data_IF_323137743162
#
_entry.id   IF_323137743162
#
_cell.length_a   1.000
_cell.length_b   1.000
_cell.length_c   1.000
_cell.angle_alpha   90.00
_cell.angle_beta   90.00
_cell.angle_gamma   90.00
#
_symmetry.space_group_name_H-M   'P 1'
#
loop_
_entity.id
_entity.type
_entity.pdbx_description
1 polymer ?
#
# COMPACT_ATOMS: atom_id res chain seq x y z
N UNK A 1 -34.51 8.17 -18.25
CA UNK A 1 -34.06 7.40 -17.13
C UNK A 1 -33.80 6.02 -16.68
N UNK A 2 -33.82 4.82 -17.08
CA UNK A 2 -33.69 3.31 -16.93
C UNK A 2 -31.99 3.18 -17.55
N UNK A 3 -32.41 4.05 -18.70
CA UNK A 3 -31.11 3.70 -19.50
C UNK A 3 -29.98 4.65 -19.04
N UNK A 4 -30.17 5.36 -18.53
CA UNK A 4 -29.21 6.34 -17.74
C UNK A 4 -29.16 6.10 -16.70
N UNK A 5 -29.36 5.33 -15.93
CA UNK A 5 -28.91 4.17 -14.79
C UNK A 5 -28.12 3.32 -14.95
N UNK A 6 -28.34 2.69 -16.46
CA UNK A 6 -27.72 1.44 -16.45
C UNK A 6 -26.41 2.04 -16.89
N UNK A 7 -26.36 3.12 -17.56
CA UNK A 7 -25.18 3.84 -18.26
C UNK A 7 -24.05 4.01 -17.46
N UNK A 8 -24.74 4.96 -16.22
CA UNK A 8 -24.18 4.95 -14.87
C UNK A 8 -23.25 4.06 -14.45
N UNK A 9 -23.50 2.65 -14.72
CA UNK A 9 -22.77 2.08 -14.30
C UNK A 9 -21.80 1.39 -15.24
N UNK A 10 -21.50 2.10 -17.04
CA UNK A 10 -20.25 1.96 -16.91
C UNK A 10 -18.88 1.87 -16.41
N UNK A 11 -18.27 1.14 -16.81
CA UNK A 11 -16.66 1.09 -16.39
C UNK A 11 -15.79 0.86 -17.72
N UNK A 12 -14.94 1.87 -17.78
CA UNK A 12 -13.99 2.04 -18.70
C UNK A 12 -14.57 2.40 -20.18
N UNK A 13 -13.62 2.20 -20.89
CA UNK A 13 -13.68 2.81 -22.41
C UNK A 13 -15.24 2.55 -22.90
N UNK A 14 -14.87 1.61 -23.03
CA UNK A 14 -15.63 0.58 -23.71
C UNK A 14 -17.52 1.69 -23.48
N UNK A 15 -18.25 2.11 -22.30
CA UNK A 15 -19.16 2.37 -21.64
C UNK A 15 -19.22 3.82 -22.47
N UNK A 16 -17.97 4.50 -22.28
CA UNK A 16 -17.74 6.46 -23.04
C UNK A 16 -19.09 6.66 -23.76
N UNK A 17 -18.94 6.00 -24.72
CA UNK A 17 -20.60 6.40 -25.83
C UNK A 17 -21.73 6.05 -25.45
N UNK A 18 -21.59 5.05 -25.07
CA UNK A 18 -23.31 4.40 -24.66
C UNK A 18 -23.73 5.34 -23.20
N UNK A 19 -22.51 6.39 -22.60
CA UNK A 19 -23.15 7.09 -21.59
C UNK A 19 -22.93 8.43 -22.48
N UNK A 20 -23.23 8.84 -23.07
CA UNK A 20 -22.96 9.93 -23.81
C UNK A 20 -24.43 9.90 -24.63
N UNK A 21 -24.40 8.88 -25.31
CA UNK A 21 -25.63 9.23 -25.96
C UNK A 21 -26.74 9.16 -25.11
N UNK A 22 -26.50 8.01 -23.89
CA UNK A 22 -28.12 8.04 -22.76
C UNK A 22 -27.92 9.78 -22.25
N UNK A 23 -26.90 10.31 -22.02
CA UNK A 23 -26.87 11.70 -21.41
C UNK A 23 -27.67 12.98 -22.17
N UNK A 24 -26.96 13.16 -24.06
CA UNK A 24 -27.93 13.63 -24.59
C UNK A 24 -29.03 13.15 -24.94
N UNK A 25 -29.52 11.55 -24.65
CA UNK A 25 -30.57 11.61 -25.13
C UNK A 25 -31.89 11.90 -23.63
N UNK A 26 -31.19 12.27 -22.46
CA UNK A 26 -31.89 12.54 -21.44
C UNK A 26 -31.81 14.64 -20.83
N UNK A 27 -30.90 14.78 -22.00
CA UNK A 27 -30.93 15.95 -21.88
C UNK A 27 -31.90 16.76 -23.20
N UNK A 28 -32.49 15.83 -24.28
CA UNK A 28 -33.20 16.34 -25.11
C UNK A 28 -34.67 15.84 -24.43
N UNK A 29 -34.94 14.93 -23.47
CA UNK A 29 -36.04 14.62 -22.94
C UNK A 29 -36.48 15.84 -21.75
N UNK A 30 -35.38 16.72 -21.47
CA UNK A 30 -35.76 17.96 -20.39
C UNK A 30 -35.98 17.85 -19.32
N UNK A 31 -34.71 16.45 -18.77
CA UNK A 31 -34.16 15.94 -17.03
C UNK A 31 -33.69 17.04 -16.55
N UNK A 32 -34.20 17.70 -15.10
CA UNK A 32 -33.31 18.45 -14.67
C UNK A 32 -31.69 18.42 -14.36
N UNK A 33 -30.80 19.38 -14.73
CA UNK A 33 -29.25 19.32 -14.70
C UNK A 33 -28.38 18.83 -13.13
N UNK A 34 -29.39 18.79 -12.44
CA UNK A 34 -29.30 18.50 -10.80
C UNK A 34 -29.02 16.63 -10.86
N UNK A 35 -30.30 16.47 -11.68
CA UNK A 35 -30.10 14.77 -12.46
C UNK A 35 -28.56 13.86 -13.32
N UNK A 36 -28.49 15.05 -14.29
CA UNK A 36 -27.53 14.72 -15.11
C UNK A 36 -26.30 14.95 -14.94
N UNK A 37 -26.02 16.13 -13.71
CA UNK A 37 -24.29 16.18 -13.11
C UNK A 37 -23.97 15.16 -12.83
N UNK A 38 -23.88 14.52 -11.99
CA UNK A 38 -23.36 12.91 -12.03
C UNK A 38 -22.84 12.18 -12.85
N UNK A 39 -23.89 11.97 -14.03
CA UNK A 39 -23.59 11.67 -15.32
C UNK A 39 -22.29 12.05 -15.87
N UNK A 40 -22.11 13.40 -16.32
CA UNK A 40 -21.65 14.34 -17.12
C UNK A 40 -20.40 14.40 -16.29
N UNK A 41 -20.56 14.14 -14.75
CA UNK A 41 -18.91 14.20 -14.01
C UNK A 41 -18.23 12.74 -14.63
N UNK A 42 -18.96 12.18 -14.45
CA UNK A 42 -18.65 10.27 -14.84
C UNK A 42 -18.05 10.62 -16.35
N UNK A 43 -18.52 10.62 -17.38
CA UNK A 43 -18.64 10.90 -18.30
C UNK A 43 -16.98 11.90 -19.04
N UNK A 44 -16.87 13.08 -18.22
CA UNK A 44 -15.35 13.62 -18.06
C UNK A 44 -14.70 13.00 -17.26
N UNK A 45 -14.91 11.98 -16.51
CA UNK A 45 -13.74 11.34 -15.32
C UNK A 45 -12.89 9.90 -16.46
N UNK A 46 -14.35 9.05 -17.11
CA UNK A 46 -13.79 7.81 -18.28
C UNK A 46 -13.15 8.55 -19.31
N UNK A 47 -13.02 9.85 -20.00
CA UNK A 47 -12.61 10.05 -21.02
C UNK A 47 -11.11 10.83 -20.45
N UNK A 48 -11.25 11.61 -19.36
CA UNK A 48 -9.83 11.78 -18.90
C UNK A 48 -8.68 10.42 -18.67
N UNK A 49 -9.47 9.70 -18.54
CA UNK A 49 -8.93 8.38 -18.33
C UNK A 49 -8.44 7.33 -19.18
N UNK A 50 -9.45 7.89 -20.36
CA UNK A 50 -9.36 7.02 -21.76
C UNK A 50 -8.68 8.00 -22.28
N UNK A 51 -8.06 9.34 -22.35
CA UNK A 51 -7.10 9.84 -23.52
C UNK A 51 -5.96 9.31 -24.29
N UNK A 52 -5.81 9.09 -25.57
CA UNK A 52 -4.29 8.06 -26.03
C UNK A 52 -3.16 8.91 -25.19
N UNK A 53 -2.33 8.43 -25.07
CA UNK A 53 -1.11 8.55 -24.40
C UNK A 53 -0.46 9.12 -25.70
N UNK A 54 -0.32 8.62 -27.02
CA UNK A 54 0.77 9.41 -28.12
C UNK A 54 0.99 10.69 -27.94
N UNK A 55 2.15 11.02 -27.95
CA UNK A 55 2.49 11.96 -28.13
C UNK A 55 2.29 13.67 -26.93
N UNK A 56 1.92 12.63 -26.12
CA UNK A 56 1.13 13.41 -24.58
C UNK A 56 2.55 14.19 -23.91
N UNK A 57 3.35 13.12 -23.77
CA UNK A 57 4.75 13.71 -22.86
C UNK A 57 5.75 13.64 -23.48
N UNK A 58 6.03 12.85 -24.63
CA UNK A 58 7.41 13.53 -25.96
C UNK A 58 6.30 13.96 -27.18
N UNK A 59 6.27 15.33 -27.51
CA UNK A 59 5.54 15.48 -28.63
C UNK A 59 6.72 14.97 -29.70
N UNK A 60 6.00 15.07 -31.15
CA UNK A 60 6.77 14.85 -32.24
C UNK A 60 7.82 15.55 -32.38
N UNK A 61 8.37 16.89 -32.56
CA UNK A 61 9.48 17.09 -32.45
C UNK A 61 10.72 16.68 -32.09
N UNK A 62 10.38 16.43 -30.33
CA UNK A 62 11.26 15.82 -29.35
C UNK A 62 11.43 14.68 -29.57
N UNK A 63 10.24 13.76 -29.92
CA UNK A 63 10.65 12.41 -30.50
C UNK A 63 11.75 12.26 -32.04
N UNK A 64 11.48 12.99 -32.53
CA UNK A 64 12.80 13.26 -34.16
C UNK A 64 13.59 13.65 -33.49
N UNK A 65 13.71 14.52 -32.84
CA UNK A 65 15.05 14.95 -32.05
C UNK A 65 16.18 13.84 -31.38
N UNK A 66 14.86 13.21 -30.53
CA UNK A 66 15.51 11.44 -29.95
C UNK A 66 16.14 10.49 -30.61
N UNK A 67 15.82 10.58 -31.58
CA UNK A 67 15.80 9.71 -32.86
C UNK A 67 16.94 10.25 -33.65
N UNK A 68 17.76 11.19 -33.36
CA UNK A 68 18.59 11.84 -34.14
C UNK A 68 19.86 12.32 -32.76
N UNK A 69 19.15 11.92 -31.63
CA UNK A 69 20.68 12.49 -30.62
C UNK A 69 21.71 11.75 -30.70
N UNK A 70 23.05 12.22 -31.01
CA UNK A 70 23.96 11.38 -31.34
C UNK A 70 24.46 10.68 -30.38
N UNK A 71 24.28 11.42 -28.59
CA UNK A 71 25.13 11.07 -27.46
C UNK A 71 23.95 10.52 -26.51
N UNK A 72 24.23 9.95 -25.82
CA UNK A 72 23.57 9.50 -24.23
C UNK A 72 23.03 11.33 -23.50
N UNK A 73 23.75 11.71 -23.53
CA UNK A 73 23.70 12.46 -22.81
C UNK A 73 22.79 13.76 -23.23
N UNK A 74 22.36 13.86 -24.60
CA UNK A 74 21.58 14.60 -25.41
C UNK A 74 19.99 14.28 -25.10
N UNK A 75 19.97 12.39 -25.61
CA UNK A 75 18.84 12.09 -25.20
C UNK A 75 18.48 12.29 -23.70
N UNK A 76 18.92 12.22 -22.91
CA UNK A 76 18.50 12.31 -21.14
C UNK A 76 17.97 13.42 -21.00
N UNK A 77 18.93 14.79 -21.45
CA UNK A 77 18.56 16.17 -21.40
C UNK A 77 16.64 16.81 -22.08
N UNK A 78 16.70 15.67 -23.45
CA UNK A 78 15.22 15.84 -24.08
C UNK A 78 14.42 15.02 -23.23
N UNK A 79 14.60 13.48 -22.67
CA UNK A 79 13.77 13.49 -21.65
C UNK A 79 13.30 14.03 -20.53
N UNK A 80 14.12 14.73 -20.12
CA UNK A 80 14.13 15.11 -18.74
C UNK A 80 13.33 16.48 -18.73
N UNK A 81 13.21 16.76 -20.19
CA UNK A 81 12.34 17.94 -20.37
C UNK A 81 10.86 17.66 -20.79
N UNK A 82 10.95 16.59 -21.47
CA UNK A 82 9.39 16.60 -21.91
C UNK A 82 8.66 15.86 -20.47
N UNK A 83 9.56 14.80 -19.83
CA UNK A 83 8.80 14.34 -18.93
C UNK A 83 8.51 15.58 -17.47
N UNK A 84 8.89 16.31 -17.91
CA UNK A 84 9.25 17.50 -16.61
C UNK A 84 9.83 16.96 -15.44
N UNK A 85 10.81 16.22 -15.76
CA UNK A 85 11.75 15.67 -14.42
C UNK A 85 12.45 16.84 -14.00
N UNK A 86 12.33 17.39 -12.22
CA UNK A 86 13.01 18.55 -11.71
C UNK A 86 14.68 17.97 -11.35
N UNK A 87 15.22 19.14 -11.91
CA UNK A 87 17.16 18.85 -11.46
C UNK A 87 16.88 18.66 -10.17
N UNK A 88 15.86 19.18 -9.58
CA UNK A 88 16.11 19.79 -7.75
C UNK A 88 15.58 18.33 -7.11
N UNK A 89 15.38 17.55 -7.74
CA UNK A 89 15.17 16.33 -7.03
C UNK A 89 16.49 15.74 -7.05
N UNK A 90 17.90 15.94 -7.19
CA UNK A 90 18.87 15.27 -7.11
C UNK A 90 19.26 13.43 -7.76
N UNK A 91 19.59 12.83 -6.54
CA UNK A 91 19.39 11.12 -6.88
C UNK A 91 18.21 10.79 -7.70
N UNK A 92 16.79 11.24 -7.34
CA UNK A 92 15.69 10.70 -7.73
C UNK A 92 15.51 10.96 -9.04
N UNK A 93 16.02 12.36 -9.48
CA UNK A 93 15.83 12.80 -11.24
C UNK A 93 16.86 12.03 -12.07
N UNK A 94 17.66 11.65 -11.19
CA UNK A 94 18.94 11.01 -11.99
C UNK A 94 18.23 9.11 -11.94
N UNK A 95 17.94 8.51 -10.78
CA UNK A 95 16.95 7.39 -11.45
C UNK A 95 16.38 7.71 -12.51
N UNK A 96 15.39 8.41 -12.50
CA UNK A 96 13.90 8.54 -13.32
C UNK A 96 14.66 8.89 -14.99
N UNK A 97 15.73 9.60 -15.00
CA UNK A 97 16.30 10.05 -16.41
C UNK A 97 17.07 8.22 -16.89
N UNK A 98 17.93 8.34 -15.90
CA UNK A 98 17.94 6.94 -16.31
C UNK A 98 16.93 5.98 -16.69
N UNK A 99 16.18 5.52 -16.30
CA UNK A 99 14.87 4.75 -16.07
C UNK A 99 13.82 5.09 -17.64
N UNK A 100 13.46 6.53 -17.84
CA UNK A 100 13.40 6.54 -19.26
C UNK A 100 13.99 6.66 -20.55
N UNK A 101 15.57 6.69 -20.15
CA UNK A 101 16.74 6.72 -21.30
C UNK A 101 16.35 5.00 -21.16
N UNK A 102 16.88 4.49 -20.40
CA UNK A 102 16.61 2.52 -21.00
C UNK A 102 14.96 2.11 -21.42
N UNK A 103 13.71 2.95 -21.19
CA UNK A 103 12.77 3.05 -21.84
C UNK A 103 13.28 3.05 -23.44
N UNK A 104 13.48 4.33 -23.70
CA UNK A 104 13.95 4.66 -25.12
C UNK A 104 14.88 4.34 -25.30
N UNK A 105 15.56 4.01 -24.82
CA UNK A 105 16.42 2.11 -25.86
C UNK A 105 15.77 1.34 -26.15
N UNK A 106 14.86 0.86 -25.61
CA UNK A 106 14.29 -0.08 -25.89
C UNK A 106 13.03 -0.30 -26.66
N UNK A 107 12.86 1.31 -27.51
CA UNK A 107 11.78 1.52 -28.08
C UNK A 107 12.72 1.46 -29.38
N UNK A 108 13.99 1.67 -29.50
CA UNK A 108 15.08 1.69 -30.62
C UNK A 108 15.55 0.60 -30.96
N UNK A 109 15.38 -0.54 -30.17
CA UNK A 109 16.08 -1.72 -30.48
C UNK A 109 14.88 -2.53 -30.81
N UNK A 110 13.73 -2.38 -30.43
CA UNK A 110 12.45 -2.87 -31.46
C UNK A 110 12.39 -1.94 -32.59
N UNK A 111 12.81 -1.22 -33.04
CA UNK A 111 12.50 -0.35 -34.58
C UNK A 111 11.39 0.23 -34.12
N UNK A 112 10.68 0.90 -32.69
CA UNK A 112 8.85 1.81 -33.10
C UNK A 112 9.29 2.72 -34.13
N UNK A 113 8.18 3.11 -34.34
CA UNK A 113 7.38 4.05 -34.64
C UNK A 113 7.77 5.71 -33.86
N UNK A 114 7.71 6.67 -34.17
CA UNK A 114 7.42 8.06 -33.69
C UNK A 114 6.40 7.57 -32.21
N UNK A 115 5.33 7.51 -32.99
CA UNK A 115 3.99 7.66 -32.20
C UNK A 115 4.24 6.28 -31.13
N UNK A 116 4.45 4.87 -31.57
CA UNK A 116 4.54 3.81 -30.44
C UNK A 116 5.43 4.06 -29.49
N UNK A 117 6.72 4.86 -29.70
CA UNK A 117 7.56 5.08 -29.06
C UNK A 117 7.52 6.19 -27.93
N UNK A 118 6.89 7.12 -28.18
CA UNK A 118 5.96 7.94 -27.52
C UNK A 118 5.05 7.85 -26.71
N UNK A 119 3.83 6.57 -27.02
CA UNK A 119 2.97 6.30 -26.55
C UNK A 119 4.23 5.36 -25.40
N UNK A 120 4.27 4.57 -25.34
CA UNK A 120 5.06 3.99 -24.36
C UNK A 120 6.00 4.46 -23.19
N UNK A 121 6.34 5.07 -23.75
CA UNK A 121 7.27 6.15 -22.98
C UNK A 121 6.67 7.16 -22.10
N UNK A 122 5.35 7.51 -22.46
CA UNK A 122 4.01 8.05 -21.69
C UNK A 122 3.37 6.82 -20.90
N UNK A 123 3.45 6.08 -21.46
CA UNK A 123 2.68 4.77 -20.42
C UNK A 123 3.55 4.48 -19.56
N UNK A 124 4.94 4.16 -19.38
CA UNK A 124 5.75 3.94 -18.14
C UNK A 124 5.91 5.00 -17.68
N UNK A 125 6.19 6.57 -17.68
CA UNK A 125 5.36 7.72 -17.25
C UNK A 125 4.22 7.57 -16.41
N UNK A 126 3.56 7.59 -16.61
CA UNK A 126 2.12 7.34 -16.05
C UNK A 126 1.75 5.99 -14.95
N UNK A 127 2.61 4.97 -15.20
CA UNK A 127 2.85 4.15 -14.29
C UNK A 127 3.22 4.27 -13.34
N UNK A 128 4.57 4.68 -13.29
CA UNK A 128 5.58 5.20 -12.60
C UNK A 128 5.11 6.68 -11.54
N UNK A 129 4.00 7.16 -12.06
CA UNK A 129 3.73 8.29 -11.18
C UNK A 129 2.51 8.04 -10.55
N UNK A 130 1.66 6.91 -11.24
CA UNK A 130 0.73 6.61 -10.30
C UNK A 130 0.59 5.47 -9.17
N UNK A 131 1.36 4.38 -9.94
CA UNK A 131 1.63 3.35 -8.37
C UNK A 131 3.25 3.94 -7.36
N UNK A 132 4.22 4.79 -8.38
CA UNK A 132 5.16 4.88 -6.96
C UNK A 132 4.81 6.46 -5.95
N UNK A 133 4.59 7.51 -7.12
CA UNK A 133 4.51 8.78 -6.52
C UNK A 133 3.32 9.26 -6.13
N UNK A 134 1.85 8.91 -6.88
CA UNK A 134 0.69 9.37 -6.06
C UNK A 134 -0.15 8.34 -4.85
N UNK A 135 -0.27 6.83 -5.46
CA UNK A 135 -0.67 6.22 -4.94
C UNK A 135 -0.01 5.06 -4.12
N UNK A 136 1.21 5.06 -4.05
CA UNK A 136 2.28 3.83 -3.34
C UNK A 136 1.95 2.59 -3.17
N UNK A 137 1.33 1.99 -4.62
CA UNK A 137 0.50 0.61 -4.91
C UNK A 137 1.66 -0.65 -4.19
N UNK A 138 1.03 -1.28 -4.18
CA UNK A 138 1.92 -2.53 -3.83
C UNK A 138 2.31 -3.24 -5.32
N UNK A 139 3.03 -4.20 -5.30
CA UNK A 139 3.77 -4.44 -6.59
C UNK A 139 2.61 -5.14 -7.37
N UNK A 140 1.84 -6.20 -6.86
CA UNK A 140 0.74 -6.73 -7.79
C UNK A 140 -0.46 -5.88 -8.62
N UNK A 141 -0.27 -4.88 -7.52
CA UNK A 141 -1.62 -4.14 -8.03
C UNK A 141 -0.99 -3.18 -9.03
N UNK A 142 0.09 -2.51 -9.15
CA UNK A 142 1.18 -1.70 -10.17
C UNK A 142 0.88 -2.67 -11.22
N UNK A 143 1.29 -3.86 -10.82
CA UNK A 143 1.24 -4.97 -12.57
C UNK A 143 -0.22 -4.59 -12.97
N UNK A 144 -1.23 -4.91 -12.08
CA UNK A 144 -2.53 -4.51 -12.78
C UNK A 144 -3.10 -3.39 -13.34
N UNK A 145 -1.88 -2.34 -12.57
CA UNK A 145 -2.36 -1.04 -13.09
C UNK A 145 -1.53 -1.41 -14.93
N UNK A 146 -0.54 -1.48 -14.68
CA UNK A 146 0.09 -1.86 -16.08
C UNK A 146 -0.50 -2.58 -17.59
N UNK A 147 -1.15 -3.70 -16.77
CA UNK A 147 -2.28 -4.32 -17.55
C UNK A 147 -3.42 -3.70 -18.48
N UNK A 148 -3.24 -3.02 -17.50
CA UNK A 148 -5.16 -1.93 -17.72
C UNK A 148 -4.42 -0.67 -19.04
N UNK A 149 -3.08 -0.11 -18.51
CA UNK A 149 -2.86 0.50 -19.51
C UNK A 149 -2.37 0.06 -20.57
N UNK A 150 -2.03 -1.31 -20.92
CA UNK A 150 -1.24 -1.51 -22.32
C UNK A 150 -3.06 -1.99 -22.88
N UNK A 151 -3.39 -2.33 -21.87
CA UNK A 151 -5.10 -3.02 -22.77
C UNK A 151 -5.73 -1.75 -23.42
N UNK A 152 -5.19 -0.97 -22.99
CA UNK A 152 -6.18 0.49 -23.08
C UNK A 152 -5.51 1.10 -24.42
N UNK A 153 -4.06 1.13 -24.61
CA UNK A 153 -3.62 1.33 -26.08
C UNK A 153 -3.54 0.17 -26.68
N UNK A 154 -3.67 -1.07 -26.85
CA UNK A 154 -4.01 -1.84 -27.71
C UNK A 154 -4.90 -2.13 -28.50
N UNK A 155 -6.15 -1.91 -27.94
CA UNK A 155 -7.22 -1.81 -28.66
C UNK A 155 -8.10 -0.87 -29.06
N UNK A 156 -8.02 -1.50 -30.62
CA UNK A 156 -8.55 0.92 -31.20
C UNK A 156 -9.88 0.58 -30.72
N UNK A 157 -10.77 1.30 -30.03
CA UNK A 157 -11.93 1.72 -29.17
C UNK A 157 -12.44 2.86 -29.89
N UNK A 158 -13.33 3.33 -30.75
CA UNK A 158 -14.00 4.62 -31.12
C UNK A 158 -14.19 5.43 -30.05
N UNK A 159 -14.43 6.95 -29.87
CA UNK A 159 -13.70 7.98 -30.73
C UNK A 159 -12.04 7.79 -30.23
N UNK A 160 -11.34 7.65 -29.26
CA UNK A 160 -10.06 8.23 -28.76
C UNK A 160 -9.43 7.37 -29.05
N UNK A 161 -9.14 6.22 -28.97
CA UNK A 161 -8.02 4.75 -28.79
C UNK A 161 -7.96 4.69 -30.68
N UNK A 162 -6.99 5.09 -31.25
CA UNK A 162 -5.71 4.51 -31.87
C UNK A 162 -5.06 3.52 -31.27
N UNK A 163 -5.09 2.12 -31.92
CA UNK A 163 -4.37 1.04 -31.20
C UNK A 163 -2.90 1.29 -31.46
N UNK A 164 -2.36 2.44 -30.65
CA UNK A 164 -0.89 2.14 -30.86
C UNK A 164 0.21 0.94 -30.83
N UNK A 165 -0.42 0.00 -30.09
CA UNK A 165 0.38 -0.89 -29.95
C UNK A 165 -0.50 -2.18 -30.54
N UNK A 166 0.16 -3.02 -31.18
CA UNK A 166 -0.17 -4.43 -31.11
C UNK A 166 -0.48 -5.31 -29.98
N UNK A 167 -0.83 -6.52 -30.62
CA UNK A 167 -1.03 -7.82 -29.29
C UNK A 167 0.58 -8.05 -29.48
N UNK A 168 1.75 -8.42 -29.79
CA UNK A 168 2.73 -8.79 -30.03
C UNK A 168 3.45 -7.68 -29.64
N UNK A 169 3.47 -6.40 -29.57
CA UNK A 169 4.23 -5.40 -29.27
C UNK A 169 3.69 -5.00 -27.37
N UNK A 170 2.52 -5.57 -27.01
CA UNK A 170 1.72 -5.06 -25.85
C UNK A 170 2.51 -6.40 -24.92
N UNK A 171 2.34 -7.57 -25.34
CA UNK A 171 3.51 -8.59 -24.71
C UNK A 171 4.54 -8.09 -24.77
N UNK A 172 5.68 -7.69 -25.44
CA UNK A 172 6.88 -7.34 -25.59
C UNK A 172 7.03 -6.08 -24.56
N UNK A 173 6.46 -5.12 -24.48
CA UNK A 173 5.95 -4.54 -23.02
C UNK A 173 6.23 -4.97 -21.90
N UNK A 174 4.55 -5.70 -21.53
CA UNK A 174 5.18 -7.02 -20.32
C UNK A 174 6.48 -7.13 -20.22
N UNK A 175 6.61 -7.87 -20.91
CA UNK A 175 7.79 -8.74 -20.74
C UNK A 175 8.94 -7.95 -20.52
N UNK A 176 9.34 -6.71 -21.32
CA UNK A 176 10.45 -5.81 -21.07
C UNK A 176 9.93 -5.26 -19.60
N UNK A 177 8.96 -4.36 -18.99
CA UNK A 177 8.55 -4.20 -17.71
C UNK A 177 8.69 -4.91 -16.70
N UNK A 178 8.48 -6.35 -16.72
CA UNK A 178 8.60 -7.57 -15.92
C UNK A 178 10.29 -7.16 -15.33
N UNK A 179 11.25 -7.33 -16.39
CA UNK A 179 12.91 -7.13 -16.53
C UNK A 179 13.10 -5.94 -15.88
N UNK A 180 13.03 -4.62 -16.09
CA UNK A 180 12.95 -3.40 -15.83
C UNK A 180 12.62 -3.01 -14.95
N UNK A 181 11.71 -2.32 -14.90
CA UNK A 181 10.48 -1.69 -14.08
C UNK A 181 10.55 -2.34 -12.76
N UNK A 182 9.44 -3.70 -12.86
CA UNK A 182 9.07 -4.71 -11.92
C UNK A 182 10.26 -5.04 -10.77
N UNK A 183 11.53 -5.57 -11.81
CA UNK A 183 12.66 -6.08 -11.14
C UNK A 183 12.76 -5.21 -9.59
N UNK A 184 12.81 -4.17 -10.34
CA UNK A 184 14.08 -2.78 -9.54
C UNK A 184 12.46 -1.96 -8.38
N UNK A 185 11.27 -2.84 -8.26
CA UNK A 185 10.41 -1.72 -7.70
C UNK A 185 10.36 -1.53 -6.45
N UNK A 186 10.71 -1.90 -5.62
CA UNK A 186 11.27 -1.69 -4.48
C UNK A 186 11.99 -0.48 -4.05
N UNK A 187 13.42 -0.55 -5.35
CA UNK A 187 13.81 0.69 -5.26
C UNK A 187 13.26 1.85 -5.39
N UNK A 188 12.79 1.63 -6.76
CA UNK A 188 11.50 3.04 -6.71
C UNK A 188 10.79 3.31 -6.03
N UNK A 189 10.52 2.51 -5.02
CA UNK A 189 9.65 2.84 -3.55
C UNK A 189 10.15 3.39 -2.81
N UNK A 190 11.35 2.59 -2.44
CA UNK A 190 12.14 3.66 -1.77
C UNK A 190 12.46 4.94 -1.85
N UNK A 191 12.98 5.02 -3.18
CA UNK A 191 13.62 6.69 -3.72
C UNK A 191 12.59 7.90 -3.26
N UNK A 192 10.97 7.24 -4.01
CA UNK A 192 9.91 8.39 -2.89
C UNK A 192 9.21 7.81 -1.78
N UNK A 193 9.71 7.42 -1.16
CA UNK A 193 9.35 6.93 0.33
C UNK A 193 10.07 8.33 1.26
N UNK A 194 9.06 8.61 2.74
CA UNK A 194 9.80 9.48 3.30
C UNK A 194 10.45 8.41 4.39
N UNK A 195 11.71 9.47 4.87
CA UNK A 195 12.52 8.62 6.28
C UNK A 195 11.10 9.10 7.34
N UNK A 196 10.92 8.06 7.74
CA UNK A 196 10.54 8.08 9.38
C UNK A 196 11.05 7.35 10.71
N UNK A 197 11.57 8.67 10.89
CA UNK A 197 12.59 7.46 12.47
C UNK A 197 11.18 7.49 13.71
N UNK A 198 10.84 6.59 13.65
CA UNK A 198 10.28 6.60 15.00
C UNK A 198 10.80 6.15 15.94
N UNK A 199 10.82 6.50 17.28
CA UNK A 199 11.54 6.64 18.79
C UNK A 199 10.39 5.82 19.28
N UNK A 200 10.60 4.47 19.60
CA UNK A 200 9.83 4.22 20.63
C UNK A 200 10.36 4.01 21.79
N UNK A 201 9.96 4.35 22.83
CA UNK A 201 9.74 4.67 24.50
C UNK A 201 8.99 4.39 25.40
N UNK A 202 9.46 3.29 26.43
CA UNK A 202 9.06 2.69 27.22
C UNK A 202 8.30 3.79 28.22
N UNK A 203 6.85 4.02 28.85
CA UNK A 203 6.35 4.71 29.43
C UNK A 203 6.96 3.75 31.00
N UNK A 204 7.69 4.20 31.71
CA UNK A 204 8.26 3.83 33.29
C UNK A 204 6.80 3.40 33.91
N UNK A 205 5.58 3.01 33.50
CA UNK A 205 4.26 2.60 34.24
C UNK A 205 4.68 1.52 35.29
N UNK A 206 4.84 1.56 36.92
CA UNK A 206 4.89 0.39 37.37
C UNK A 206 4.00 -0.55 37.28
N UNK A 207 4.06 -1.69 36.73
CA UNK A 207 3.02 -2.68 36.67
C UNK A 207 2.40 -3.75 37.70
N UNK A 208 3.06 -2.87 38.78
CA UNK A 208 2.66 -3.20 39.87
C UNK A 208 1.86 -2.33 40.77
N UNK A 209 1.36 -2.41 41.75
CA UNK A 209 1.29 -1.31 43.32
C UNK A 209 2.90 -1.67 44.04
N UNK A 210 3.31 -0.34 44.22
CA UNK A 210 4.46 -0.49 45.53
C UNK A 210 4.09 -1.29 46.58
N UNK A 211 4.75 -2.33 46.58
CA UNK A 211 4.84 -3.22 48.23
C UNK A 211 5.00 -2.55 49.03
N UNK A 212 4.28 -2.37 50.14
CA UNK A 212 4.70 -1.54 51.69
C UNK A 212 5.84 -1.76 52.31
N UNK A 213 6.34 -0.69 52.71
CA UNK A 213 7.82 -0.85 52.99
C UNK A 213 7.51 -1.75 54.48
N UNK A 214 8.61 -2.81 54.79
CA UNK A 214 8.39 -4.06 55.91
C UNK A 214 7.40 -3.31 57.30
N UNK A 215 6.76 -3.47 57.74
CA UNK A 215 6.06 -3.20 59.16
C UNK A 215 6.74 -3.94 60.01
N UNK A 216 7.19 -3.43 60.99
CA UNK A 216 7.74 -4.11 61.79
C UNK A 216 7.40 -4.42 62.97
N UNK A 217 7.81 -5.81 63.40
CA UNK A 217 7.47 -6.79 63.79
C UNK A 217 6.95 -6.30 65.58
N UNK A 218 5.32 -5.64 65.55
CA UNK A 218 4.94 -5.35 66.83
C UNK A 218 5.29 -6.83 67.91
N UNK A 219 6.39 -6.25 68.95
CA UNK A 219 6.83 -7.31 70.10
C UNK A 219 5.99 -6.82 71.19
N UNK A 220 4.61 -6.36 71.35
CA UNK A 220 3.63 -6.46 72.29
C UNK A 220 3.00 -7.85 71.93
N UNK A 221 2.68 -8.57 70.66
CA UNK A 221 2.18 -9.83 70.71
C UNK A 221 3.02 -10.91 70.38
N UNK A 222 4.56 -10.82 70.84
CA UNK A 222 5.55 -11.78 71.67
C UNK A 222 5.35 -12.46 72.60
N UNK A 223 4.48 -13.67 72.51
CA UNK A 223 3.93 -14.34 73.78
C UNK A 223 5.06 -15.35 74.08
N UNK A 224 5.70 -15.60 75.32
CA UNK A 224 6.20 -16.84 75.38
C UNK A 224 5.12 -18.38 75.38
N UNK A 225 5.52 -19.02 74.19
CA UNK A 225 4.82 -20.50 74.06
C UNK A 225 4.57 -21.03 75.46
N UNK A 226 5.40 -21.14 76.19
CA UNK A 226 5.33 -21.80 77.79
C UNK A 226 4.83 -21.27 78.45
N UNK A 227 4.00 -19.69 78.13
CA UNK A 227 3.05 -19.53 79.21
C UNK A 227 1.59 -19.48 78.84
N UNK A 228 1.45 -19.81 77.75
CA UNK A 228 -0.02 -20.06 76.67
C UNK A 228 -0.45 -21.23 77.68
N UNK A 229 -1.42 -21.51 78.13
CA UNK A 229 -1.94 -22.47 78.60
C UNK A 229 -2.25 -23.99 77.71
N UNK A 230 -2.73 -23.38 76.77
CA UNK A 230 -3.46 -24.31 75.19
C UNK A 230 -2.38 -25.24 74.49
N UNK A 231 -1.06 -24.04 74.70
CA UNK A 231 -0.05 -25.16 74.33
C UNK A 231 1.28 -25.63 75.52
N UNK A 232 0.42 -25.88 76.68
CA UNK A 232 1.18 -26.48 77.86
C UNK A 232 1.30 -28.08 77.12
N UNK A 233 0.48 -28.53 77.43
CA UNK A 233 0.68 -30.19 76.64
C UNK A 233 1.80 -30.46 75.63
N UNK A 234 1.80 -29.51 74.66
CA UNK A 234 3.61 -29.50 73.70
C UNK A 234 4.80 -29.82 74.19
N UNK A 235 4.88 -28.87 75.87
CA UNK A 235 6.03 -29.07 76.22
C UNK A 235 6.39 -30.08 77.55
N UNK A 236 5.01 -30.70 77.82
CA UNK A 236 4.96 -31.05 79.32
C UNK A 236 6.19 -32.75 79.13
N UNK A 237 7.21 -33.01 79.85
CA UNK A 237 7.71 -34.04 79.99
C UNK A 237 7.10 -35.67 79.60
N UNK A 238 7.34 -36.25 79.06
CA UNK A 238 6.67 -37.39 78.77
C UNK A 238 6.23 -38.48 79.68
N UNK A 239 7.39 -37.95 81.03
CA UNK A 239 7.49 -38.78 81.79
C UNK A 239 6.22 -38.67 82.92
N UNK A 240 5.76 -37.19 83.09
CA UNK A 240 4.72 -36.88 83.55
C UNK A 240 3.35 -37.24 83.53
N UNK A 241 3.37 -37.55 81.84
CA UNK A 241 2.07 -38.43 81.60
C UNK A 241 1.74 -39.11 82.23
N UNK A 242 3.15 -40.12 82.17
CA UNK A 242 2.66 -41.53 82.83
C UNK A 242 2.39 -42.27 84.12
N UNK A 243 2.06 -40.75 85.20
CA UNK A 243 1.83 -40.97 85.95
C UNK A 243 0.19 -40.79 86.54
N UNK A 244 -0.72 -40.63 85.49
CA UNK A 244 -2.19 -40.83 85.55
C UNK A 244 -2.13 -42.28 85.45
N UNK A 245 -3.31 -42.66 86.81
CA UNK A 245 -3.70 -43.91 86.41
C UNK A 245 -4.89 -44.60 85.48
N UNK A 246 -4.59 -45.39 84.67
CA UNK A 246 -5.57 -46.05 83.98
C UNK A 246 -6.81 -45.53 83.90
N UNK A 247 -7.84 -45.22 82.77
CA UNK A 247 -9.03 -45.01 82.56
C UNK A 247 -9.14 -44.74 81.79
N UNK A 248 -9.78 -45.81 80.88
CA UNK A 248 -10.89 -46.21 79.56
C UNK A 248 -10.67 -45.06 78.63
N UNK A 249 -10.33 -46.00 77.46
CA UNK A 249 -9.84 -45.79 75.59
C UNK A 249 -11.04 -46.46 75.42
N UNK A 250 -12.00 -45.28 74.60
CA UNK A 250 -12.56 -45.55 73.54
C UNK A 250 -12.24 -44.98 72.34
N UNK A 251 -11.92 -45.83 71.39
CA UNK A 251 -11.63 -46.04 70.12
C UNK A 251 -12.00 -45.10 69.44
N UNK A 252 -10.82 -44.30 68.57
CA UNK A 252 -10.86 -43.85 67.20
C UNK A 252 -12.15 -43.74 65.96
N UNK A 253 -11.92 -42.53 65.63
CA UNK A 253 -12.53 -42.87 63.92
C UNK A 253 -12.64 -41.29 63.66
N UNK A 254 -11.59 -41.13 62.76
CA UNK A 254 -11.30 -40.67 61.34
C UNK A 254 -12.00 -38.90 61.65
N UNK A 255 -10.92 -38.14 61.11
CA UNK A 255 -11.32 -37.11 60.50
C UNK A 255 -11.25 -37.32 58.96
N UNK A 256 -12.34 -36.55 57.59
CA UNK A 256 -12.02 -36.63 57.00
C UNK A 256 -12.64 -35.06 56.15
N UNK A 257 -11.64 -34.04 55.72
CA UNK A 257 -11.91 -33.36 54.42
C UNK A 257 -10.42 -32.75 54.19
#
# INVERSE_FOLDING_TARGET
>A
RRQLEEALGAKGAEGIECLRVALEVAEDACLDVEELEPGWRLLRQLEAESMPLAFTDVPRDDMESLQTASSKDEAVQILMRCMKIALQDGFRSAILAEFHYHNFLFCQKKKWCAEKASTFLSLMRALHTRAIVEEQLGEDDARSALEDLIRRHSQQLPPFTLGALSAEEAIAVKDYAKKSFFRHYKMHAFVHSHRQDISVCVADAPAAPRVPDRAELHKAHEVDPLEVPELADLFASPEDAAAAPDGEIPAGGCIAR
#
